data_IF_399392064550
#
_entry.id   IF_399392064550
#
_cell.length_a   1.000
_cell.length_b   1.000
_cell.length_c   1.000
_cell.angle_alpha   90.00
_cell.angle_beta   90.00
_cell.angle_gamma   90.00
#
_symmetry.space_group_name_H-M   'P 1'
#
loop_
_entity.id
_entity.type
_entity.pdbx_description
1 polymer ?
#
# COMPACT_ATOMS: atom_id res chain seq x y z
N UNK A 1 23.22 21.39 -50.10
CA UNK A 1 23.45 21.68 -48.58
C UNK A 1 23.60 20.09 -48.69
N UNK A 2 25.02 19.80 -47.90
CA UNK A 2 25.36 18.19 -46.83
C UNK A 2 24.69 18.54 -45.40
N UNK A 3 24.21 17.23 -45.60
CA UNK A 3 23.49 17.29 -43.86
C UNK A 3 24.20 15.79 -42.99
N UNK A 4 25.06 16.11 -42.30
CA UNK A 4 25.75 15.60 -41.30
C UNK A 4 25.02 14.35 -40.59
N UNK A 5 24.74 13.27 -40.80
CA UNK A 5 24.92 11.92 -39.93
C UNK A 5 26.19 11.59 -38.79
N UNK A 6 26.11 12.18 -37.94
CA UNK A 6 26.71 11.44 -37.34
C UNK A 6 26.26 9.99 -36.32
N UNK A 7 26.76 9.23 -36.49
CA UNK A 7 26.82 7.69 -35.97
C UNK A 7 27.88 7.57 -34.73
N UNK A 8 26.84 7.58 -33.86
CA UNK A 8 27.44 7.36 -32.06
C UNK A 8 27.53 5.29 -32.14
N UNK A 9 28.89 5.58 -31.65
CA UNK A 9 29.61 3.95 -31.33
C UNK A 9 29.87 4.15 -29.82
N UNK A 10 29.62 2.95 -29.10
CA UNK A 10 29.89 2.78 -28.21
C UNK A 10 31.16 1.64 -27.72
N UNK A 11 32.13 2.05 -28.05
CA UNK A 11 33.46 1.49 -27.79
C UNK A 11 34.24 2.48 -26.85
N UNK A 12 34.31 2.34 -25.61
CA UNK A 12 35.57 2.94 -25.11
C UNK A 12 35.19 2.65 -23.41
N UNK A 13 34.91 1.46 -22.93
CA UNK A 13 35.03 1.72 -21.65
C UNK A 13 36.52 0.91 -20.87
N UNK A 14 37.29 2.16 -19.74
CA UNK A 14 38.60 1.58 -19.42
C UNK A 14 38.23 0.46 -18.33
N UNK A 15 39.09 -0.61 -18.47
CA UNK A 15 38.88 -1.81 -17.55
C UNK A 15 39.82 -1.26 -16.50
N UNK A 16 39.47 -1.67 -15.23
CA UNK A 16 39.97 -1.52 -14.06
C UNK A 16 41.18 -2.43 -13.51
N UNK A 17 42.57 -1.46 -13.14
CA UNK A 17 43.54 -2.44 -13.19
C UNK A 17 43.59 -2.57 -11.89
N UNK A 18 44.02 -4.33 -11.76
CA UNK A 18 44.67 -4.63 -10.34
C UNK A 18 45.83 -4.03 -9.75
N UNK A 19 45.62 -3.66 -8.62
CA UNK A 19 46.81 -3.93 -7.13
C UNK A 19 46.46 -3.62 -5.71
N UNK A 20 46.60 -4.00 -5.00
CA UNK A 20 46.44 -4.11 -3.78
C UNK A 20 46.46 -5.20 -2.85
N UNK A 21 47.28 -5.84 -2.78
CA UNK A 21 47.40 -7.18 -1.89
C UNK A 21 48.20 -6.42 -0.30
N UNK A 22 47.44 -6.78 0.81
CA UNK A 22 47.63 -6.67 2.64
C UNK A 22 48.05 -8.21 2.63
N UNK A 23 48.50 -9.12 2.86
CA UNK A 23 48.59 -10.39 3.64
C UNK A 23 49.05 -9.98 5.33
N UNK A 24 48.44 -11.14 5.84
CA UNK A 24 49.14 -11.27 6.95
C UNK A 24 48.44 -11.48 8.88
N UNK A 25 48.23 -12.15 9.33
CA UNK A 25 48.60 -13.39 9.51
C UNK A 25 47.31 -13.71 10.63
N UNK A 26 47.90 -15.33 11.63
CA UNK A 26 46.56 -15.57 12.20
C UNK A 26 47.06 -16.06 13.80
N UNK A 27 45.60 -16.62 14.19
CA UNK A 27 45.65 -17.41 15.94
C UNK A 27 44.80 -17.03 16.80
N UNK A 28 44.09 -18.08 17.46
CA UNK A 28 44.05 -19.52 17.72
C UNK A 28 42.68 -20.21 18.65
N UNK A 29 42.78 -21.16 18.35
CA UNK A 29 41.69 -22.12 19.50
C UNK A 29 42.15 -22.17 20.75
N UNK A 30 41.73 -23.54 21.41
CA UNK A 30 40.67 -24.07 21.44
C UNK A 30 39.68 -24.27 22.30
N UNK A 31 38.47 -25.35 22.14
CA UNK A 31 37.99 -26.13 23.20
C UNK A 31 36.73 -26.19 22.97
N UNK A 32 36.53 -27.57 22.93
CA UNK A 32 35.11 -28.59 22.83
C UNK A 32 34.93 -28.75 23.96
N UNK A 33 34.09 -29.82 24.52
CA UNK A 33 32.61 -30.78 23.57
C UNK A 33 31.53 -31.28 24.07
N UNK A 34 31.21 -32.20 23.24
CA UNK A 34 30.42 -32.97 23.22
C UNK A 34 28.55 -33.01 23.98
N UNK A 35 27.97 -34.09 22.79
CA UNK A 35 26.64 -34.59 23.06
C UNK A 35 25.41 -34.47 22.46
N UNK A 36 24.78 -35.65 21.41
CA UNK A 36 24.64 -36.94 21.55
C UNK A 36 23.58 -37.43 21.36
N UNK A 37 23.34 -38.37 20.38
CA UNK A 37 22.63 -39.00 20.53
C UNK A 37 20.80 -38.70 20.07
N UNK A 38 20.04 -39.56 18.85
CA UNK A 38 19.28 -39.74 18.97
C UNK A 38 18.36 -40.51 17.69
N UNK A 39 18.47 -41.66 17.15
CA UNK A 39 17.81 -42.65 16.36
C UNK A 39 16.74 -43.12 15.78
N UNK A 40 15.78 -43.31 15.43
CA UNK A 40 15.08 -44.36 15.31
C UNK A 40 13.70 -44.14 14.47
N UNK A 41 14.08 -45.01 13.21
CA UNK A 41 12.86 -45.73 12.28
C UNK A 41 11.39 -45.44 11.56
N UNK A 42 10.83 -46.54 10.72
CA UNK A 42 10.68 -46.13 9.34
C UNK A 42 9.28 -46.18 9.26
N UNK A 43 8.53 -46.01 7.86
CA UNK A 43 7.35 -46.43 7.03
C UNK A 43 6.99 -45.89 6.06
N UNK A 44 6.87 -46.58 4.51
CA UNK A 44 5.66 -46.68 4.28
C UNK A 44 5.48 -45.56 2.88
N UNK A 45 6.29 -46.29 1.52
CA UNK A 45 5.68 -45.30 0.33
C UNK A 45 4.90 -46.00 -0.13
N UNK A 46 4.03 -45.72 -0.85
CA UNK A 46 3.19 -46.22 -1.59
C UNK A 46 2.48 -44.61 -2.38
N UNK A 47 2.73 -44.81 -3.07
CA UNK A 47 2.11 -43.83 -4.20
C UNK A 47 0.67 -44.57 -5.11
N UNK A 48 -0.26 -43.15 -5.20
CA UNK A 48 -1.30 -43.50 -6.15
C UNK A 48 -1.50 -42.29 -7.00
N UNK A 49 -0.94 -42.57 -7.50
CA UNK A 49 -1.39 -40.79 -8.62
C UNK A 49 -2.88 -41.58 -9.35
N UNK A 50 -3.37 -40.30 -8.99
CA UNK A 50 -5.28 -39.67 -9.58
C UNK A 50 -4.72 -38.48 -9.57
N UNK A 51 -4.68 -38.08 -11.37
CA UNK A 51 -4.47 -36.47 -11.91
C UNK A 51 -6.12 -36.56 -11.71
N UNK A 52 -5.97 -34.95 -10.90
CA UNK A 52 -7.74 -34.06 -11.37
C UNK A 52 -7.62 -32.83 -11.18
N UNK A 53 -7.85 -31.69 -12.16
CA UNK A 53 -7.88 -30.54 -12.25
C UNK A 53 -7.00 -30.11 -12.42
N UNK A 54 -6.52 -29.22 -13.47
CA UNK A 54 -6.21 -28.08 -14.12
C UNK A 54 -6.92 -27.23 -13.46
N UNK A 55 -6.84 -26.40 -12.43
CA UNK A 55 -6.88 -25.64 -11.78
C UNK A 55 -5.74 -24.32 -11.87
N UNK A 56 -5.50 -23.43 -12.71
CA UNK A 56 -4.92 -22.28 -12.44
C UNK A 56 -5.17 -21.07 -11.08
N UNK A 57 -4.78 -21.46 -9.85
CA UNK A 57 -4.96 -20.40 -9.60
C UNK A 57 -4.69 -19.05 -10.01
N UNK A 58 -5.37 -18.19 -11.03
CA UNK A 58 -5.15 -17.32 -11.65
C UNK A 58 -6.27 -16.49 -11.06
N UNK A 59 -6.06 -15.52 -9.80
CA UNK A 59 -6.81 -14.87 -9.09
C UNK A 59 -6.04 -14.25 -7.74
N UNK A 60 -5.15 -13.33 -7.72
CA UNK A 60 -4.75 -12.96 -5.74
C UNK A 60 -5.77 -12.47 -4.98
N UNK A 61 -6.35 -14.06 -4.38
CA UNK A 61 -6.65 -13.73 -2.90
C UNK A 61 -7.59 -12.60 -2.65
N UNK A 62 -9.12 -13.15 -3.32
CA UNK A 62 -9.84 -12.79 -2.28
C UNK A 62 -10.25 -13.60 -1.18
N UNK A 63 -9.36 -13.28 -0.02
CA UNK A 63 -9.50 -14.04 1.24
C UNK A 63 -10.50 -13.16 1.49
N UNK A 64 -11.72 -13.89 2.14
CA UNK A 64 -13.29 -13.83 2.58
C UNK A 64 -12.97 -12.63 3.76
N UNK A 65 -12.59 -11.37 3.11
CA UNK A 65 -12.60 -10.18 4.22
C UNK A 65 -14.12 -9.60 4.18
N UNK A 66 -15.19 -9.62 5.13
CA UNK A 66 -16.42 -9.27 5.11
C UNK A 66 -16.38 -7.85 4.18
N UNK A 67 -17.82 -8.00 3.56
CA UNK A 67 -17.75 -6.95 3.00
C UNK A 67 -18.24 -5.82 3.61
N UNK A 68 -18.08 -4.69 3.39
CA UNK A 68 -18.13 -3.12 3.88
C UNK A 68 -19.28 -2.56 3.27
N UNK A 69 -19.76 -3.02 2.31
CA UNK A 69 -20.85 -2.31 1.53
C UNK A 69 -21.55 -1.43 2.89
N UNK A 70 -22.29 -1.54 3.96
CA UNK A 70 -22.83 -1.20 4.82
C UNK A 70 -22.25 -0.02 5.61
N UNK A 71 -20.99 0.50 5.32
CA UNK A 71 -19.71 0.62 6.37
C UNK A 71 -20.52 2.40 6.14
N UNK A 72 -20.82 2.93 5.23
CA UNK A 72 -21.75 4.17 5.06
C UNK A 72 -22.47 4.35 5.78
N UNK A 73 -23.23 3.49 6.47
CA UNK A 73 -24.97 3.63 7.40
C UNK A 73 -24.30 3.11 8.80
N UNK A 74 -22.86 2.12 9.06
CA UNK A 74 -22.83 1.78 10.18
C UNK A 74 -21.87 2.99 10.97
N UNK A 75 -20.78 3.97 9.66
CA UNK A 75 -20.06 5.23 10.42
C UNK A 75 -21.50 5.79 10.77
N UNK A 76 -22.52 6.26 10.07
CA UNK A 76 -23.37 7.66 10.12
C UNK A 76 -24.15 7.30 11.48
N UNK A 77 -24.71 5.57 11.87
CA UNK A 77 -25.24 5.67 13.20
C UNK A 77 -23.99 5.67 13.75
N UNK A 78 -22.64 5.46 14.14
CA UNK A 78 -21.75 5.46 15.20
C UNK A 78 -20.84 6.46 15.51
N UNK A 79 -20.77 7.40 14.40
CA UNK A 79 -20.57 8.82 15.11
C UNK A 79 -21.06 9.63 15.61
N UNK A 80 -20.78 10.46 16.70
CA UNK A 80 -20.93 11.10 17.54
C UNK A 80 -21.68 12.28 16.40
N UNK A 81 -23.29 12.71 16.52
CA UNK A 81 -23.67 13.93 15.87
C UNK A 81 -23.40 15.16 15.91
N UNK A 82 -22.42 15.50 16.73
CA UNK A 82 -21.57 16.98 17.03
C UNK A 82 -20.64 17.44 16.32
N UNK A 83 -19.93 15.78 15.31
CA UNK A 83 -18.65 15.79 15.21
C UNK A 83 -18.34 16.42 13.40
N UNK A 84 -19.39 16.54 13.03
CA UNK A 84 -19.52 17.07 11.16
C UNK A 84 -20.63 17.26 10.81
N UNK A 85 -20.47 18.14 9.76
CA UNK A 85 -21.91 18.48 8.80
C UNK A 85 -21.98 17.62 7.97
N UNK A 86 -21.40 16.93 7.34
CA UNK A 86 -20.98 15.88 6.71
C UNK A 86 -20.02 14.69 6.78
N UNK A 87 -19.88 13.67 6.03
CA UNK A 87 -18.50 12.42 6.20
C UNK A 87 -18.89 11.55 5.01
N UNK A 88 -17.52 11.51 4.36
CA UNK A 88 -17.53 10.75 3.32
C UNK A 88 -16.52 9.42 3.37
N UNK A 89 -17.28 8.28 3.67
CA UNK A 89 -16.51 6.95 3.80
C UNK A 89 -16.37 6.25 2.58
N UNK A 90 -14.69 6.44 2.59
CA UNK A 90 -14.00 5.64 1.48
C UNK A 90 -13.76 4.11 1.87
N UNK A 91 -13.48 2.71 1.15
CA UNK A 91 -13.57 1.72 1.55
C UNK A 91 -12.65 1.05 0.28
N UNK A 92 -11.24 0.78 0.18
CA UNK A 92 -10.79 -0.33 -0.37
C UNK A 92 -10.42 -1.57 0.21
N UNK A 93 -9.58 -2.07 -0.38
CA UNK A 93 -9.13 -3.54 -0.01
C UNK A 93 -8.76 -4.00 1.73
N UNK A 94 -7.85 -3.02 1.98
CA UNK A 94 -6.79 -3.06 3.30
C UNK A 94 -7.09 -1.46 4.04
N UNK A 95 -8.14 -0.81 3.96
CA UNK A 95 -8.19 0.04 4.17
C UNK A 95 -9.88 0.59 4.23
N UNK A 96 -10.30 1.58 5.27
CA UNK A 96 -11.48 2.61 5.28
C UNK A 96 -10.75 3.63 5.75
N UNK A 97 -11.03 4.55 5.08
CA UNK A 97 -10.88 6.15 5.34
C UNK A 97 -12.04 7.18 5.43
N UNK A 98 -12.31 7.73 6.85
CA UNK A 98 -13.22 8.38 7.73
C UNK A 98 -12.91 9.45 7.52
N UNK A 99 -13.54 10.56 6.08
CA UNK A 99 -13.17 12.10 6.30
C UNK A 99 -14.32 12.74 6.74
N UNK A 100 -14.54 13.74 7.67
CA UNK A 100 -15.56 14.30 8.37
C UNK A 100 -15.66 15.64 8.14
N UNK A 101 -15.99 16.71 7.73
CA UNK A 101 -16.34 17.94 7.58
C UNK A 101 -16.75 18.75 8.81
N UNK A 102 -15.82 19.59 9.38
CA UNK A 102 -15.99 19.67 10.32
C UNK A 102 -16.41 21.64 9.54
N UNK A 103 -17.80 21.97 10.92
CA UNK A 103 -18.68 23.01 10.53
C UNK A 103 -17.44 24.06 10.27
N UNK A 104 -17.57 24.69 9.50
CA UNK A 104 -16.85 25.93 8.89
C UNK A 104 -17.14 27.23 8.73
N UNK A 105 -16.46 28.53 9.56
CA UNK A 105 -17.25 29.76 9.51
C UNK A 105 -15.39 29.91 8.44
N UNK A 106 -15.91 31.76 8.35
CA UNK A 106 -14.85 32.39 6.94
C UNK A 106 -13.76 32.47 7.55
N UNK A 107 -12.93 31.16 7.59
CA UNK A 107 -11.30 31.23 8.11
C UNK A 107 -10.85 31.36 7.28
N UNK A 108 -9.34 32.11 7.61
CA UNK A 108 -8.27 31.87 7.38
C UNK A 108 -7.52 30.72 7.34
N UNK A 109 -6.64 30.37 6.30
CA UNK A 109 -5.73 28.60 6.33
C UNK A 109 -5.45 28.42 7.65
N UNK A 110 -4.06 29.30 8.18
CA UNK A 110 -3.51 29.21 9.37
C UNK A 110 -4.79 28.80 10.79
N UNK A 111 -5.39 29.38 10.85
CA UNK A 111 -6.80 29.00 12.13
C UNK A 111 -7.56 28.06 11.30
N UNK A 112 -7.80 27.55 10.31
CA UNK A 112 -8.35 26.16 9.46
C UNK A 112 -7.37 25.32 10.65
N UNK A 113 -5.76 25.34 10.56
CA UNK A 113 -4.88 23.84 10.89
C UNK A 113 -5.24 24.21 11.86
N UNK A 114 -5.08 25.61 12.59
CA UNK A 114 -5.38 25.00 14.23
C UNK A 114 -6.26 24.86 14.52
N UNK A 115 -7.38 24.79 14.36
CA UNK A 115 -8.72 24.05 14.26
C UNK A 115 -8.63 22.89 14.33
N UNK A 116 -8.74 21.83 13.05
CA UNK A 116 -8.13 20.83 12.95
C UNK A 116 -6.99 19.90 13.95
N UNK A 117 -6.09 20.58 14.33
CA UNK A 117 -4.91 20.30 15.36
C UNK A 117 -5.54 20.08 16.81
N UNK A 118 -6.21 21.08 17.20
CA UNK A 118 -7.39 20.69 18.68
C UNK A 118 -8.14 19.79 18.09
N UNK A 119 -8.97 19.71 17.24
CA UNK A 119 -10.04 18.96 16.94
C UNK A 119 -9.53 17.70 17.13
N UNK A 120 -8.32 17.23 16.35
CA UNK A 120 -7.38 15.61 16.32
C UNK A 120 -6.65 15.50 17.64
N UNK A 121 -6.76 16.30 18.38
CA UNK A 121 -6.43 16.03 19.22
C UNK A 121 -7.17 15.73 20.65
N UNK A 122 -8.76 16.53 20.81
CA UNK A 122 -9.34 16.19 21.25
C UNK A 122 -10.17 15.23 21.71
N UNK A 123 -10.48 14.85 19.96
CA UNK A 123 -11.61 13.86 19.91
C UNK A 123 -10.52 12.34 19.82
N UNK A 124 -9.24 12.55 19.81
CA UNK A 124 -8.15 11.69 19.64
C UNK A 124 -9.03 9.56 20.27
N UNK A 125 -9.32 9.82 21.25
CA UNK A 125 -9.31 8.63 21.74
C UNK A 125 -10.88 7.84 22.09
N UNK A 126 -12.28 8.59 21.63
CA UNK A 126 -13.36 8.34 20.83
C UNK A 126 -12.85 7.86 19.46
N UNK A 127 -11.78 8.54 18.48
CA UNK A 127 -11.41 7.72 17.23
C UNK A 127 -10.92 6.32 17.31
N UNK A 128 -10.09 6.27 17.95
CA UNK A 128 -9.89 4.92 18.40
C UNK A 128 -10.24 4.17 18.92
N UNK A 129 -11.27 4.62 19.80
CA UNK A 129 -12.64 3.46 20.18
C UNK A 129 -13.37 3.06 18.92
N UNK A 130 -13.93 4.17 18.16
CA UNK A 130 -14.62 3.72 17.01
C UNK A 130 -13.41 2.84 15.61
N UNK A 131 -12.73 3.20 15.72
CA UNK A 131 -11.95 2.44 14.94
C UNK A 131 -11.57 1.15 14.96
N UNK A 132 -11.41 1.21 15.99
CA UNK A 132 -11.23 -0.29 16.55
C UNK A 132 -12.61 -1.12 16.79
N UNK A 133 -13.89 -1.00 16.92
CA UNK A 133 -15.17 -1.27 17.02
C UNK A 133 -15.39 -1.81 15.13
N UNK A 134 -15.14 -0.82 14.34
CA UNK A 134 -15.01 -0.88 12.67
C UNK A 134 -13.85 -2.05 12.02
N UNK A 135 -12.54 -1.55 12.37
CA UNK A 135 -11.63 -2.78 12.39
C UNK A 135 -11.97 -3.83 12.52
N UNK A 136 -12.56 -4.29 13.69
CA UNK A 136 -13.20 -5.63 14.34
C UNK A 136 -14.02 -6.29 13.29
N UNK A 137 -15.55 -5.21 12.65
CA UNK A 137 -16.52 -5.61 12.26
C UNK A 137 -15.67 -5.77 10.95
N UNK A 138 -15.69 -5.03 9.91
CA UNK A 138 -14.95 -4.87 8.60
C UNK A 138 -13.37 -5.53 8.33
N UNK A 139 -12.56 -5.76 9.47
CA UNK A 139 -11.41 -6.77 8.97
C UNK A 139 -10.40 -5.50 7.83
N UNK A 140 -10.77 -4.10 8.25
CA UNK A 140 -9.95 -3.41 7.38
C UNK A 140 -9.38 -2.10 8.56
N UNK A 141 -8.20 -1.75 8.14
CA UNK A 141 -7.55 -0.65 8.59
C UNK A 141 -8.03 0.58 8.75
N UNK A 142 -8.73 1.54 9.55
CA UNK A 142 -9.38 2.77 10.12
C UNK A 142 -8.59 3.65 10.06
N UNK A 143 -8.52 4.84 9.03
CA UNK A 143 -8.25 6.20 9.01
C UNK A 143 -8.62 7.26 8.88
N UNK A 144 -8.62 8.16 9.67
CA UNK A 144 -9.34 9.42 9.56
C UNK A 144 -8.32 10.66 9.22
N UNK A 145 -9.35 11.56 8.51
CA UNK A 145 -9.07 13.06 8.60
C UNK A 145 -10.41 13.58 8.53
N UNK A 146 -10.21 15.19 8.30
CA UNK A 146 -11.48 15.55 8.20
C UNK A 146 -10.46 17.37 7.16
N UNK A 147 -12.00 17.74 6.80
CA UNK A 147 -11.91 19.13 6.08
C UNK A 147 -12.82 20.15 6.41
N UNK A 148 -12.01 21.25 6.68
CA UNK A 148 -12.74 22.83 7.11
C UNK A 148 -12.51 23.67 6.20
N UNK A 149 -13.33 24.22 5.91
CA UNK A 149 -12.84 24.93 4.39
C UNK A 149 -12.36 24.28 3.26
N UNK A 150 -11.25 25.12 2.51
CA UNK A 150 -10.30 24.34 1.66
C UNK A 150 -9.31 23.49 2.31
N UNK A 151 -9.14 23.35 3.55
CA UNK A 151 -8.52 22.34 3.79
C UNK A 151 -8.29 21.27 4.46
N UNK A 152 -7.88 20.42 3.81
CA UNK A 152 -7.93 18.82 3.92
C UNK A 152 -6.67 18.30 4.53
N UNK A 153 -7.17 17.67 5.96
CA UNK A 153 -5.96 16.78 6.33
C UNK A 153 -6.38 15.40 7.08
N UNK A 154 -5.02 14.33 6.52
CA UNK A 154 -5.24 13.08 6.93
C UNK A 154 -4.43 13.11 8.23
N UNK A 155 -4.89 12.07 9.30
CA UNK A 155 -4.26 12.35 10.43
C UNK A 155 -3.50 10.46 10.87
N UNK A 156 -4.30 9.25 10.01
CA UNK A 156 -3.78 8.16 10.45
C UNK A 156 -4.08 7.32 8.85
N UNK A 157 -3.01 7.12 8.39
CA UNK A 157 -3.38 6.35 6.82
C UNK A 157 -2.58 5.06 6.50
N UNK A 158 -2.62 4.18 5.97
CA UNK A 158 -2.23 3.02 5.97
C UNK A 158 -0.81 3.30 4.99
N UNK A 159 0.33 2.82 5.45
CA UNK A 159 1.75 2.61 4.60
C UNK A 159 1.15 1.17 3.82
N UNK A 160 0.71 1.16 2.61
CA UNK A 160 0.82 -0.49 2.31
C UNK A 160 2.69 -0.90 1.95
N UNK A 161 2.68 -2.29 2.00
CA UNK A 161 4.27 -2.62 1.26
C UNK A 161 4.36 -2.62 -0.11
N UNK A 162 4.43 -1.98 -1.23
CA UNK A 162 4.28 -1.90 -2.14
C UNK A 162 5.88 -2.31 -2.81
N UNK A 163 6.94 -1.83 -2.29
CA UNK A 163 8.10 -1.87 -2.60
C UNK A 163 8.64 -2.83 -2.90
N UNK A 164 8.40 -4.07 -1.93
CA UNK A 164 9.05 -5.16 -1.74
C UNK A 164 8.67 -5.88 -3.15
N UNK A 165 7.50 -6.03 -3.84
CA UNK A 165 7.49 -6.85 -5.35
C UNK A 165 7.62 -5.84 -6.25
N UNK A 166 8.15 -5.10 -6.02
CA UNK A 166 8.52 -4.44 -7.84
C UNK A 166 10.45 -4.84 -7.57
N UNK A 167 10.06 -5.64 -9.24
CA UNK A 167 11.30 -6.60 -9.47
C UNK A 167 12.31 -4.96 -9.98
N UNK A 168 13.57 -5.74 -10.26
CA UNK A 168 14.64 -4.81 -10.39
C UNK A 168 14.65 -3.58 -11.37
N UNK A 169 14.01 -4.05 -13.06
CA UNK A 169 14.02 -2.91 -13.72
C UNK A 169 12.74 -1.85 -13.32
N UNK A 170 12.02 -2.19 -12.40
CA UNK A 170 10.73 -1.25 -11.52
C UNK A 170 11.32 -0.16 -10.50
N UNK A 171 12.05 -0.72 -10.35
CA UNK A 171 13.50 -0.04 -9.21
C UNK A 171 14.67 0.78 -9.82
N UNK A 172 14.71 0.60 -10.45
CA UNK A 172 16.02 1.31 -11.38
C UNK A 172 15.08 2.72 -12.22
N UNK A 173 14.33 2.12 -12.44
CA UNK A 173 13.10 3.88 -13.31
C UNK A 173 12.83 4.62 -11.54
N UNK A 174 12.62 3.90 -10.34
CA UNK A 174 12.81 5.35 -9.67
C UNK A 174 13.88 5.66 -8.70
N UNK A 175 14.93 4.47 -8.74
CA UNK A 175 16.10 4.90 -8.56
C UNK A 175 16.46 6.63 -9.78
N UNK A 176 16.08 6.31 -10.92
CA UNK A 176 16.09 7.47 -11.65
C UNK A 176 15.23 8.93 -11.43
N UNK A 177 14.12 8.53 -10.71
CA UNK A 177 13.81 9.80 -10.25
C UNK A 177 14.45 10.20 -9.20
N UNK A 178 14.89 9.85 -8.05
CA UNK A 178 15.71 10.21 -6.97
C UNK A 178 16.67 10.51 -7.52
N UNK A 179 17.53 10.09 -8.54
CA UNK A 179 19.01 10.77 -9.02
C UNK A 179 18.83 12.03 -9.46
N UNK A 180 17.41 12.07 -10.54
CA UNK A 180 17.06 13.48 -10.62
C UNK A 180 16.60 14.73 -10.31
N UNK A 181 16.21 14.18 -8.59
CA UNK A 181 16.14 15.21 -8.00
C UNK A 181 14.18 15.34 -7.76
N UNK A 182 13.29 14.36 -8.50
CA UNK A 182 11.95 14.49 -8.52
C UNK A 182 11.40 13.94 -7.64
N UNK A 183 12.52 13.38 -6.93
CA UNK A 183 11.60 12.78 -5.33
C UNK A 183 12.60 12.35 -4.41
N UNK A 184 12.30 12.82 -3.41
CA UNK A 184 13.26 12.37 -2.19
C UNK A 184 13.74 10.95 -1.57
N UNK A 185 12.55 10.27 -1.69
CA UNK A 185 13.18 8.83 -1.75
C UNK A 185 12.29 7.75 -3.29
N UNK A 186 12.82 6.18 -3.18
CA UNK A 186 11.82 5.65 -3.83
C UNK A 186 10.41 5.47 -3.65
N UNK A 187 10.27 5.46 -2.04
CA UNK A 187 8.47 5.45 -1.95
C UNK A 187 8.08 6.49 -2.24
N UNK A 188 8.77 7.93 -2.52
CA UNK A 188 8.12 9.28 -2.97
C UNK A 188 8.07 9.35 -4.40
N UNK A 189 9.30 8.48 -5.20
CA UNK A 189 9.30 8.48 -6.41
C UNK A 189 7.84 7.71 -7.33
N UNK A 190 7.72 6.82 -6.27
CA UNK A 190 6.73 5.41 -6.54
C UNK A 190 5.11 6.48 -6.46
N UNK A 191 5.00 6.60 -5.24
CA UNK A 191 4.04 7.71 -5.01
C UNK A 191 3.10 8.95 -6.14
N UNK A 192 4.85 9.44 -6.51
CA UNK A 192 4.65 10.47 -7.63
C UNK A 192 4.33 10.24 -8.84
N UNK A 193 4.80 8.59 -9.40
CA UNK A 193 4.94 8.15 -10.54
C UNK A 193 3.06 7.66 -10.85
N UNK A 194 2.68 7.14 -9.59
CA UNK A 194 1.06 6.77 -9.59
C UNK A 194 0.05 8.29 -9.47
N UNK A 195 0.57 9.40 -9.12
CA UNK A 195 -0.36 10.75 -8.86
C UNK A 195 -0.05 11.14 -10.78
N UNK A 196 0.62 11.04 -11.09
CA UNK A 196 1.17 11.37 -12.89
C UNK A 196 0.21 10.89 -13.51
N UNK A 197 -0.08 9.52 -13.27
CA UNK A 197 -0.49 8.44 -14.28
C UNK A 197 -2.16 8.52 -14.28
N UNK A 198 -2.53 8.97 -12.89
CA UNK A 198 -4.05 9.39 -12.20
C UNK A 198 -3.99 11.02 -12.91
N UNK A 199 -3.67 11.52 -12.56
CA UNK A 199 -3.57 13.00 -13.82
C UNK A 199 -4.03 12.42 -14.95
N UNK A 200 -3.61 11.49 -15.79
CA UNK A 200 -3.48 11.45 -17.50
C UNK A 200 -4.50 10.45 -17.56
N UNK A 201 -4.93 9.69 -16.59
CA UNK A 201 -6.29 8.38 -16.96
C UNK A 201 -7.24 8.87 -16.11
N UNK A 202 -7.87 9.61 -15.11
CA UNK A 202 -8.34 9.89 -14.55
C UNK A 202 -10.43 9.34 -15.29
N UNK A 203 -10.17 9.78 -16.02
CA UNK A 203 -11.23 9.55 -16.85
C UNK A 203 -11.69 8.36 -17.61
N UNK A 204 -10.39 7.56 -17.47
CA UNK A 204 -10.73 6.12 -18.06
C UNK A 204 -10.89 5.19 -16.54
N UNK A 205 -9.76 5.27 -15.71
CA UNK A 205 -9.99 5.36 -14.37
C UNK A 205 -11.57 4.95 -13.83
N UNK A 206 -12.26 6.31 -14.34
CA UNK A 206 -13.36 6.39 -13.61
C UNK A 206 -14.81 5.68 -13.91
N UNK A 207 -14.77 5.43 -15.71
CA UNK A 207 -15.06 4.39 -16.06
C UNK A 207 -15.27 2.46 -15.91
N UNK A 208 -13.99 2.31 -15.29
CA UNK A 208 -13.73 1.21 -15.47
C UNK A 208 -13.79 0.78 -13.53
N UNK A 209 -13.96 1.68 -12.61
CA UNK A 209 -14.56 1.81 -11.25
C UNK A 209 -15.88 1.52 -11.52
N UNK A 210 -16.72 2.27 -12.52
CA UNK A 210 -17.83 2.31 -12.45
C UNK A 210 -18.74 0.52 -12.91
N UNK A 211 -17.88 0.41 -14.63
CA UNK A 211 -18.10 -1.07 -14.62
C UNK A 211 -18.10 -2.53 -13.84
N UNK A 212 -16.98 -2.12 -12.85
CA UNK A 212 -16.61 -2.99 -11.58
C UNK A 212 -17.85 -2.83 -10.84
N UNK A 213 -17.94 -1.24 -10.37
CA UNK A 213 -19.53 -1.46 -9.16
C UNK A 213 -20.61 -2.12 -9.86
N UNK A 214 -20.95 -2.15 -11.15
CA UNK A 214 -21.94 -2.83 -11.68
C UNK A 214 -21.56 -4.40 -12.03
N UNK A 215 -20.71 -4.96 -12.45
CA UNK A 215 -20.54 -6.24 -12.01
C UNK A 215 -20.58 -6.48 -10.30
N UNK A 216 -20.01 -6.24 -9.62
CA UNK A 216 -20.22 -6.43 -8.46
C UNK A 216 -21.63 -6.54 -7.66
N UNK A 217 -22.83 -5.67 -8.28
CA UNK A 217 -24.29 -5.82 -8.05
C UNK A 217 -24.45 -6.88 -8.51
N UNK A 218 -24.49 -6.97 -9.79
CA UNK A 218 -25.23 -8.46 -10.43
C UNK A 218 -24.67 -9.57 -9.84
N UNK A 219 -23.62 -9.34 -9.31
CA UNK A 219 -23.01 -10.30 -8.48
C UNK A 219 -23.49 -10.60 -7.25
N UNK A 220 -24.19 -9.98 -6.59
CA UNK A 220 -24.98 -9.78 -5.59
C UNK A 220 -25.97 -10.21 -5.51
N UNK A 221 -27.02 -9.75 -6.70
CA UNK A 221 -28.18 -10.00 -6.98
C UNK A 221 -28.18 -11.65 -7.99
N UNK A 222 -27.33 -12.15 -8.05
CA UNK A 222 -27.14 -13.57 -8.50
C UNK A 222 -28.13 -14.38 -7.81
N UNK A 223 -28.38 -15.78 -9.11
CA UNK A 223 -29.32 -16.94 -8.11
C UNK A 223 -28.64 -17.66 -6.85
N UNK A 224 -29.43 -17.48 -5.66
CA UNK A 224 -28.54 -18.20 -4.70
C UNK A 224 -28.75 -19.48 -4.72
N UNK A 225 -27.94 -19.95 -5.22
CA UNK A 225 -27.53 -21.72 -5.56
C UNK A 225 -27.17 -22.74 -3.91
#
# INVERSE_FOLDING_TARGET
MRSHHTHFTPEDTPRPTERGSRRGMPGRGPGGPRGGRGMGGPGGGRGRGMGRGMGRPGGWQQADVPSADDAQDWFTGRLPSDWFTDVDINVDRDEITVIGTLAAEDLKPAEAEGRISRWRADTKEARIAIAQEAEARYERKVSWGVRLGETEALFTHLAAPVMTRLRQPERQVLDTLVDAGVARSRSDALAWSVRLVGQHADEWLGQLREAMSEVDKLRSQGPGL
#
